data_IF_858816825887
#
_entry.id   IF_858816825887
#
_cell.length_a   1.000
_cell.length_b   1.000
_cell.length_c   1.000
_cell.angle_alpha   90.00
_cell.angle_beta   90.00
_cell.angle_gamma   90.00
#
_symmetry.space_group_name_H-M   'P 1'
#
loop_
_entity.id
_entity.type
_entity.pdbx_description
1 polymer ?
#
# COMPACT_ATOMS: atom_id res chain seq x y z
N UNK A 1 -2.00 6.08 -14.88
CA UNK A 1 -2.16 5.73 -13.47
C UNK A 1 -3.13 5.22 -12.97
N UNK A 2 -4.32 4.92 -13.58
CA UNK A 2 -5.87 4.24 -13.21
C UNK A 2 -5.17 2.77 -13.58
N UNK A 3 -5.10 2.22 -15.01
CA UNK A 3 -4.62 1.08 -15.12
C UNK A 3 -3.66 0.24 -14.57
N UNK A 4 -2.70 0.76 -14.42
CA UNK A 4 -1.39 0.22 -13.15
C UNK A 4 -1.25 0.44 -11.96
N UNK A 5 -2.47 1.32 -11.16
CA UNK A 5 -2.89 0.72 -9.87
C UNK A 5 -3.79 0.09 -9.82
N UNK A 6 -4.72 -0.35 -10.75
CA UNK A 6 -5.96 -1.18 -10.68
C UNK A 6 -5.24 -2.93 -11.48
N UNK A 7 -4.35 -3.10 -12.00
CA UNK A 7 -3.40 -3.83 -12.32
C UNK A 7 -2.43 -4.61 -11.29
N UNK A 8 -2.07 -3.72 -10.44
CA UNK A 8 -1.23 -3.73 -9.40
C UNK A 8 -2.15 -4.02 -7.87
N UNK A 9 -3.46 -3.70 -7.33
CA UNK A 9 -4.26 -4.07 -6.77
C UNK A 9 -4.72 -5.55 -6.94
N UNK A 10 -4.77 -5.67 -8.62
CA UNK A 10 -5.18 -7.46 -8.93
C UNK A 10 -4.07 -8.38 -8.38
N UNK A 11 -2.71 -7.80 -8.70
CA UNK A 11 -2.10 -8.97 -9.13
C UNK A 11 -1.48 -9.00 -6.78
N UNK A 12 -1.39 -8.13 -6.16
CA UNK A 12 -1.32 -8.36 -4.67
C UNK A 12 -2.61 -8.78 -4.21
N UNK A 13 -3.78 -8.65 -4.59
CA UNK A 13 -5.39 -9.22 -4.33
C UNK A 13 -5.08 -10.95 -4.98
N UNK A 14 -4.77 -11.68 -6.06
CA UNK A 14 -4.43 -12.34 -6.50
C UNK A 14 -3.11 -13.63 -5.50
N UNK A 15 -2.43 -12.37 -5.54
CA UNK A 15 -1.25 -13.46 -4.83
C UNK A 15 -0.97 -13.71 -3.22
N UNK A 16 -1.94 -12.69 -2.24
CA UNK A 16 -2.65 -12.89 -0.97
C UNK A 16 -3.35 -14.13 -0.98
N UNK A 17 -4.58 -13.94 -1.78
CA UNK A 17 -5.64 -14.90 -1.52
C UNK A 17 -5.68 -16.13 -2.33
N UNK A 18 -5.09 -15.85 -3.74
CA UNK A 18 -4.66 -17.34 -3.78
C UNK A 18 -3.71 -18.23 -4.26
N UNK A 19 -2.43 -17.38 -4.23
CA UNK A 19 -1.38 -17.65 -4.01
C UNK A 19 -0.86 -17.96 -2.49
N UNK A 20 -1.85 -17.39 -1.14
CA UNK A 20 -1.19 -17.43 0.10
C UNK A 20 -0.01 -16.82 0.36
N UNK A 21 0.40 -15.76 -0.94
CA UNK A 21 2.00 -15.40 -0.68
C UNK A 21 1.71 -13.88 -0.34
N UNK A 22 2.40 -13.68 0.47
CA UNK A 22 2.59 -12.29 0.99
C UNK A 22 3.59 -11.28 0.27
N UNK A 23 3.37 -11.04 -0.35
CA UNK A 23 4.17 -9.78 -1.62
C UNK A 23 4.92 -8.63 -0.76
N UNK A 24 4.29 -8.37 0.50
CA UNK A 24 4.77 -6.90 1.37
C UNK A 24 6.11 -8.02 2.01
N UNK A 25 5.87 -8.93 2.77
CA UNK A 25 6.72 -9.48 3.60
C UNK A 25 7.80 -10.24 2.85
N UNK A 26 7.90 -10.49 1.60
CA UNK A 26 8.79 -11.54 0.42
C UNK A 26 9.60 -9.90 0.40
N UNK A 27 9.56 -9.24 0.42
CA UNK A 27 10.06 -8.10 -0.30
C UNK A 27 11.01 -7.16 1.16
N UNK A 28 9.92 -7.38 2.37
CA UNK A 28 10.38 -6.31 3.45
C UNK A 28 10.60 -7.47 5.05
N UNK A 29 10.28 -8.50 4.62
CA UNK A 29 10.27 -9.51 5.71
C UNK A 29 11.75 -9.72 6.22
N UNK A 30 12.83 -9.31 5.28
CA UNK A 30 14.38 -9.38 5.85
C UNK A 30 15.16 -8.33 6.72
N UNK A 31 14.45 -6.92 6.82
CA UNK A 31 14.12 -5.81 7.22
C UNK A 31 13.36 -5.70 8.38
N UNK A 32 12.05 -6.05 8.46
CA UNK A 32 11.21 -5.42 9.13
C UNK A 32 10.51 -7.39 9.75
N UNK A 33 11.05 -7.10 11.31
CA UNK A 33 10.10 -8.58 12.09
C UNK A 33 8.96 -8.17 12.58
N UNK A 34 7.90 -8.99 12.11
CA UNK A 34 6.62 -8.42 12.30
C UNK A 34 5.63 -9.74 12.36
N UNK A 35 4.58 -9.77 13.27
CA UNK A 35 3.65 -10.65 13.44
C UNK A 35 3.11 -11.14 11.78
N UNK A 36 2.80 -12.26 11.42
CA UNK A 36 2.25 -12.63 10.05
C UNK A 36 0.41 -12.05 10.11
N UNK A 37 0.19 -12.30 11.31
CA UNK A 37 -1.32 -11.14 10.58
C UNK A 37 -0.69 -9.59 10.37
N UNK A 38 -0.07 -9.18 10.80
CA UNK A 38 0.21 -7.83 10.79
C UNK A 38 0.77 -7.87 8.95
N UNK A 39 1.55 -8.33 8.71
CA UNK A 39 1.95 -8.70 7.21
C UNK A 39 0.31 -8.57 6.22
N UNK A 40 -0.31 -9.38 6.81
CA UNK A 40 -1.33 -9.65 6.10
C UNK A 40 -2.45 -8.14 6.26
N UNK A 41 -2.06 -7.78 7.10
CA UNK A 41 -2.99 -6.56 7.02
C UNK A 41 -2.19 -5.13 6.30
N UNK A 42 -0.99 -5.32 6.43
CA UNK A 42 -0.36 -4.33 5.29
C UNK A 42 -0.85 -4.65 4.10
N UNK A 43 -0.56 -5.78 3.79
CA UNK A 43 -0.64 -6.41 2.21
C UNK A 43 -2.28 -5.61 2.03
N UNK A 44 -3.54 -5.93 2.72
CA UNK A 44 -4.92 -5.51 2.21
C UNK A 44 -4.63 -3.98 2.51
N UNK A 45 -4.03 -3.17 3.08
CA UNK A 45 -4.06 -1.71 3.44
C UNK A 45 -3.35 -1.58 1.99
N UNK A 46 -2.36 -2.21 1.56
CA UNK A 46 -1.93 -1.85 0.08
C UNK A 46 -2.82 -2.14 -0.62
N UNK A 47 -3.63 -2.98 -1.04
CA UNK A 47 -4.64 -3.06 -2.16
C UNK A 47 -5.40 -2.43 -2.00
N UNK A 48 -6.06 -2.08 -0.98
CA UNK A 48 -7.15 -1.28 -0.91
C UNK A 48 -6.68 0.59 -1.17
N UNK A 49 -5.27 0.86 -0.76
CA UNK A 49 -4.70 1.87 -1.32
C UNK A 49 -4.55 1.97 -2.52
N UNK A 50 -4.14 0.77 -4.05
CA UNK A 50 -4.28 0.51 -5.12
C UNK A 50 -5.33 0.66 -6.05
N UNK A 51 -6.60 0.14 -4.87
CA UNK A 51 -8.09 0.31 -5.43
C UNK A 51 -8.48 1.57 -5.54
N UNK A 52 -8.22 2.26 -4.20
CA UNK A 52 -8.81 4.06 -4.33
C UNK A 52 -7.89 5.04 -5.52
N UNK A 53 -6.72 4.69 -5.21
CA UNK A 53 -5.66 5.55 -6.32
C UNK A 53 -6.26 5.16 -7.56
N UNK A 54 -6.70 3.90 -8.48
CA UNK A 54 -7.12 3.55 -9.28
C UNK A 54 -8.80 4.27 -9.60
N UNK A 55 -9.09 4.25 -8.70
CA UNK A 55 -11.08 4.91 -8.72
C UNK A 55 -10.67 6.59 -8.75
N UNK A 56 -10.01 6.79 -7.80
CA UNK A 56 -9.98 8.54 -7.93
C UNK A 56 -9.02 9.23 -8.92
N UNK A 57 -8.35 8.25 -8.99
CA UNK A 57 -7.34 8.71 -10.65
C UNK A 57 -8.92 8.62 -11.99
N UNK A 58 -9.47 7.58 -11.82
CA UNK A 58 -10.27 7.48 -13.10
C UNK A 58 -11.31 8.43 -13.08
N UNK A 59 -11.72 8.62 -11.85
CA UNK A 59 -12.97 9.71 -11.06
C UNK A 59 -12.57 11.04 -12.14
N UNK A 60 -11.32 11.11 -11.50
CA UNK A 60 -11.01 12.65 -12.21
C UNK A 60 -10.51 12.91 -13.78
N UNK A 61 -10.36 11.64 -14.10
CA UNK A 61 -9.69 11.74 -15.53
C UNK A 61 -11.21 11.85 -16.27
N UNK A 62 -11.98 10.89 -15.72
CA UNK A 62 -13.83 10.73 -16.82
C UNK A 62 -14.67 11.81 -16.18
N UNK A 63 -14.66 12.69 -15.72
CA UNK A 63 -15.46 13.82 -15.31
C UNK A 63 -14.85 15.81 -15.11
N UNK A 64 -13.65 15.09 -15.01
CA UNK A 64 -12.60 16.83 -14.86
C UNK A 64 -12.48 17.34 -16.05
N UNK A 65 -11.82 18.32 -16.49
CA UNK A 65 -11.10 19.10 -17.16
C UNK A 65 -9.41 18.42 -17.28
N UNK A 66 -9.01 18.53 -18.41
CA UNK A 66 -7.49 18.00 -18.48
C UNK A 66 -6.38 18.93 -17.27
N UNK A 67 -6.81 20.06 -17.28
CA UNK A 67 -5.94 20.96 -16.79
C UNK A 67 -6.05 20.55 -15.40
N UNK A 68 -7.36 20.62 -14.73
CA UNK A 68 -7.81 19.61 -13.29
C UNK A 68 -6.96 18.56 -12.99
N UNK A 69 -6.85 17.48 -14.24
CA UNK A 69 -6.18 16.44 -14.03
C UNK A 69 -4.83 16.65 -14.00
N UNK A 70 -4.68 17.58 -14.49
CA UNK A 70 -2.99 17.42 -14.27
C UNK A 70 -2.28 18.03 -13.24
N UNK A 71 -3.53 19.17 -12.67
CA UNK A 71 -3.13 19.62 -11.13
C UNK A 71 -3.13 18.84 -10.08
N UNK A 72 -4.63 17.44 -10.11
CA UNK A 72 -4.95 16.35 -9.65
C UNK A 72 -3.74 15.83 -9.43
N UNK A 73 -2.87 15.42 -10.80
CA UNK A 73 -1.67 14.72 -10.49
C UNK A 73 -0.18 15.28 -9.81
N UNK A 74 -0.25 16.41 -9.42
CA UNK A 74 0.89 17.21 -9.44
C UNK A 74 0.26 17.33 -7.53
N UNK A 75 -0.83 17.96 -7.01
CA UNK A 75 -1.16 17.32 -5.64
C UNK A 75 -1.34 16.23 -5.10
N UNK A 76 -1.41 15.12 -5.94
CA UNK A 76 -2.04 14.08 -5.60
C UNK A 76 -0.86 13.08 -4.94
N UNK A 77 0.47 13.77 -4.71
CA UNK A 77 1.92 13.07 -3.82
C UNK A 77 0.97 13.57 -2.42
N UNK A 78 0.23 13.90 -2.10
CA UNK A 78 -0.01 13.99 -0.82
C UNK A 78 -0.73 12.40 -0.37
N UNK A 79 -1.29 12.16 -1.25
CA UNK A 79 -1.70 10.26 -1.44
C UNK A 79 -0.81 9.75 -0.70
N UNK A 80 0.41 9.33 -1.37
CA UNK A 80 1.32 8.32 -0.82
C UNK A 80 1.87 8.59 0.39
N UNK A 81 2.43 9.72 0.32
CA UNK A 81 2.57 10.80 2.04
C UNK A 81 2.27 10.35 2.60
N UNK A 82 0.61 10.56 2.72
CA UNK A 82 0.08 10.50 4.18
C UNK A 82 0.15 8.60 4.30
N UNK A 83 0.24 8.00 3.53
CA UNK A 83 -0.20 6.20 3.38
C UNK A 83 0.92 5.96 3.91
N UNK A 84 2.33 6.23 3.35
CA UNK A 84 3.54 5.83 3.92
C UNK A 84 3.64 6.35 5.33
N UNK A 85 3.09 7.37 5.66
CA UNK A 85 3.24 7.99 7.58
C UNK A 85 2.17 7.35 8.47
N UNK A 86 0.82 7.33 7.52
CA UNK A 86 0.35 6.24 8.41
C UNK A 86 0.70 4.73 8.15
N UNK A 87 1.51 4.16 7.26
CA UNK A 87 1.82 2.63 7.68
C UNK A 87 3.01 2.72 8.73
N UNK A 88 4.03 3.97 8.87
CA UNK A 88 4.89 3.89 9.46
C UNK A 88 4.22 3.68 10.93
N UNK A 89 3.17 4.70 11.33
CA UNK A 89 2.87 4.81 12.65
C UNK A 89 2.16 3.55 13.08
N UNK A 90 1.84 2.58 12.42
CA UNK A 90 0.63 1.25 12.37
C UNK A 90 1.84 0.70 12.69
N UNK A 91 3.17 0.21 11.81
CA UNK A 91 4.08 -0.35 12.09
C UNK A 91 4.85 -0.93 13.07
N UNK A 92 5.08 0.34 13.62
CA UNK A 92 6.25 1.07 14.43
C UNK A 92 5.58 0.05 16.15
N UNK A 93 4.49 0.32 16.57
CA UNK A 93 4.37 -0.88 17.80
C UNK A 93 4.75 -2.04 17.81
N UNK A 94 4.55 -2.10 16.60
CA UNK A 94 4.29 -3.73 16.57
C UNK A 94 5.86 -4.10 16.00
N UNK A 95 6.61 -3.49 15.64
CA UNK A 95 8.69 -3.51 15.29
C UNK A 95 8.68 -4.31 16.84
N UNK A 96 9.41 -5.20 16.74
CA UNK A 96 9.81 -5.98 18.17
C UNK A 96 11.88 -5.40 18.04
N UNK A 97 11.96 -5.02 18.67
CA UNK A 97 12.96 -4.35 19.76
C UNK A 97 13.59 -5.26 19.47
N UNK A 98 15.24 -5.59 19.19
CA UNK A 98 15.45 -6.81 19.54
C UNK A 98 16.44 -6.82 20.68
N UNK A 99 15.51 -6.55 21.85
CA UNK A 99 16.08 -6.78 23.33
C UNK A 99 15.09 -8.29 24.14
N UNK A 100 15.76 -9.08 23.06
CA UNK A 100 15.55 -10.34 23.57
C UNK A 100 16.45 -11.71 23.27
N UNK A 101 17.88 -10.67 22.87
CA UNK A 101 18.78 -11.70 22.39
C UNK A 101 19.74 -11.93 23.67
N UNK A 102 19.72 -11.54 24.74
CA UNK A 102 20.24 -11.31 25.63
C UNK A 102 19.54 -11.63 26.91
N UNK A 103 19.47 -12.61 27.18
CA UNK A 103 19.38 -13.56 28.34
C UNK A 103 19.02 -15.41 28.63
#
# INVERSE_FOLDING_TARGET
PTVLYGAMAVALAVALWAMRKNFLKMLLGSQLQLPERIWNQLNVAWIAYCVFMAAINAYVALYFSTDAWVNFKLWGYVFPIAFLVAQGLYIAPHLKSDESAAK
#
